data_IF_853561330907
#
_entry.id   IF_853561330907
#
_cell.length_a   1.000
_cell.length_b   1.000
_cell.length_c   1.000
_cell.angle_alpha   90.00
_cell.angle_beta   90.00
_cell.angle_gamma   90.00
#
_symmetry.space_group_name_H-M   'P 1'
#
loop_
_entity.id
_entity.type
_entity.pdbx_description
1 polymer ?
#
# COMPACT_ATOMS: atom_id res chain seq x y z
N UNK A 1 -21.62 -50.15 -36.16
CA UNK A 1 -21.77 -49.13 -35.47
C UNK A 1 -20.76 -48.89 -34.44
N UNK A 2 -19.83 -48.31 -33.82
CA UNK A 2 -19.51 -48.26 -32.48
C UNK A 2 -19.49 -46.89 -32.17
N UNK A 3 -19.99 -46.27 -31.26
CA UNK A 3 -20.12 -44.87 -30.71
C UNK A 3 -18.77 -44.88 -29.49
N UNK A 4 -18.05 -44.19 -29.65
CA UNK A 4 -16.81 -43.79 -29.31
C UNK A 4 -17.25 -42.53 -28.56
N UNK A 5 -17.66 -42.80 -27.40
CA UNK A 5 -17.65 -41.61 -26.25
C UNK A 5 -16.41 -41.31 -26.08
N UNK A 6 -15.90 -40.44 -26.46
CA UNK A 6 -15.08 -39.45 -26.17
C UNK A 6 -14.90 -38.98 -24.75
N UNK A 7 -14.88 -39.58 -23.81
CA UNK A 7 -14.94 -39.09 -22.35
C UNK A 7 -13.67 -37.80 -22.46
N UNK A 8 -14.45 -36.85 -22.65
CA UNK A 8 -13.32 -35.61 -22.34
C UNK A 8 -13.33 -35.35 -20.88
N UNK A 9 -12.70 -35.94 -19.80
CA UNK A 9 -11.70 -35.41 -18.60
C UNK A 9 -11.64 -33.97 -18.60
N UNK A 10 -12.41 -33.75 -17.42
CA UNK A 10 -11.99 -32.10 -16.96
C UNK A 10 -10.84 -31.82 -16.94
N UNK A 11 -10.26 -31.35 -17.75
CA UNK A 11 -9.05 -30.12 -17.59
C UNK A 11 -8.68 -30.55 -16.01
N UNK A 12 -7.74 -30.35 -15.51
CA UNK A 12 -7.26 -30.66 -14.44
C UNK A 12 -7.48 -29.10 -13.88
N UNK A 13 -8.16 -28.55 -13.32
CA UNK A 13 -8.23 -27.17 -12.87
C UNK A 13 -6.78 -27.08 -12.03
N UNK A 14 -6.31 -26.58 -12.71
CA UNK A 14 -5.29 -26.06 -11.99
C UNK A 14 -5.45 -25.42 -11.00
N UNK A 15 -4.19 -26.14 -9.64
CA UNK A 15 -4.65 -25.87 -8.40
C UNK A 15 -4.93 -24.84 -7.92
N UNK A 16 -6.23 -24.56 -7.29
CA UNK A 16 -6.98 -23.56 -6.11
C UNK A 16 -5.86 -22.47 -6.66
N UNK A 17 -6.40 -21.64 -7.57
CA UNK A 17 -6.46 -20.18 -7.87
C UNK A 17 -7.36 -19.35 -6.87
N UNK A 18 -6.63 -19.37 -5.41
CA UNK A 18 -7.61 -18.35 -4.49
C UNK A 18 -6.72 -17.07 -4.48
N UNK A 19 -7.74 -16.06 -4.17
CA UNK A 19 -7.11 -14.59 -3.48
C UNK A 19 -5.84 -14.55 -3.12
N UNK A 20 -5.93 -15.68 -1.61
CA UNK A 20 -4.67 -15.27 -0.81
C UNK A 20 -3.84 -16.70 -1.49
N UNK A 21 -3.80 -17.55 -2.43
CA UNK A 21 -2.61 -17.43 -3.44
C UNK A 21 -2.48 -16.49 -4.19
N UNK A 22 -2.95 -15.70 -4.61
CA UNK A 22 -2.23 -14.78 -5.36
C UNK A 22 -1.55 -13.77 -4.68
N UNK A 23 -2.32 -13.42 -3.63
CA UNK A 23 -1.81 -12.30 -2.60
C UNK A 23 -0.20 -13.05 -2.27
N UNK A 24 -0.40 -14.48 -1.72
CA UNK A 24 1.47 -14.50 -1.43
C UNK A 24 2.02 -14.50 -2.44
N UNK A 25 1.67 -14.41 -3.59
CA UNK A 25 2.75 -14.67 -4.83
C UNK A 25 3.24 -13.10 -5.13
N UNK A 26 2.35 -12.41 -4.96
CA UNK A 26 2.05 -10.65 -4.64
C UNK A 26 3.63 -10.41 -3.86
N UNK A 27 3.22 -11.14 -2.66
CA UNK A 27 3.70 -10.64 -1.70
C UNK A 27 5.39 -11.09 -1.62
N UNK A 28 5.59 -12.15 -2.18
CA UNK A 28 7.04 -13.00 -2.70
C UNK A 28 7.30 -12.16 -3.42
N UNK A 29 7.16 -11.85 -4.60
CA UNK A 29 7.73 -10.86 -5.57
C UNK A 29 7.92 -9.63 -5.41
N UNK A 30 7.30 -9.18 -4.68
CA UNK A 30 7.74 -7.81 -3.92
C UNK A 30 9.00 -8.12 -2.95
N UNK A 31 8.57 -8.95 -2.39
CA UNK A 31 10.56 -9.67 -1.72
C UNK A 31 11.63 -9.65 -2.95
N UNK A 32 11.32 -9.87 -3.72
CA UNK A 32 12.53 -9.81 -5.35
C UNK A 32 12.08 -9.14 -5.33
N UNK A 33 12.20 -7.67 -5.48
CA UNK A 33 11.93 -6.66 -5.83
C UNK A 33 11.59 -6.28 -7.93
N UNK A 34 10.35 -7.44 -8.07
CA UNK A 34 9.79 -7.68 -9.19
C UNK A 34 8.51 -6.70 -9.10
N UNK A 35 8.65 -5.71 -9.07
CA UNK A 35 7.35 -5.26 -8.62
C UNK A 35 6.16 -4.71 -9.66
N UNK A 36 6.66 -5.25 -10.85
CA UNK A 36 5.54 -4.88 -12.00
C UNK A 36 4.97 -6.65 -11.90
N UNK A 37 5.31 -7.57 -12.17
CA UNK A 37 4.94 -8.95 -11.36
C UNK A 37 4.07 -8.98 -10.13
N UNK A 38 4.78 -9.17 -8.69
CA UNK A 38 4.50 -8.24 -7.83
C UNK A 38 2.62 -8.01 -8.12
N UNK A 39 2.46 -6.57 -8.85
CA UNK A 39 1.42 -5.14 -9.25
C UNK A 39 0.37 -6.56 -9.88
N UNK A 40 1.40 -8.09 -10.50
CA UNK A 40 -0.27 -8.35 -11.53
C UNK A 40 -0.30 -9.72 -11.13
N UNK A 41 -0.04 -10.25 -9.95
CA UNK A 41 -0.20 -10.79 -8.96
C UNK A 41 -1.36 -10.28 -7.76
N UNK A 42 -1.30 -8.98 -7.34
CA UNK A 42 -1.98 -8.37 -6.87
C UNK A 42 -3.51 -7.89 -7.69
N UNK A 43 -3.41 -7.63 -8.79
CA UNK A 43 -4.46 -7.07 -9.45
C UNK A 43 -5.13 -8.56 -9.32
N UNK A 44 -4.56 -9.79 -9.79
CA UNK A 44 -5.54 -11.05 -9.90
C UNK A 44 -6.09 -11.59 -8.16
N UNK A 45 -5.53 -11.01 -7.62
CA UNK A 45 -6.13 -11.10 -5.75
C UNK A 45 -7.37 -10.48 -5.80
N UNK A 46 -7.32 -9.39 -6.28
CA UNK A 46 -8.16 -8.01 -6.04
C UNK A 46 -8.69 -8.69 -7.24
N UNK A 47 -9.30 -9.35 -8.67
CA UNK A 47 -10.28 -9.84 -9.04
C UNK A 47 -11.23 -10.63 -8.39
N UNK A 48 -10.65 -11.67 -7.65
CA UNK A 48 -11.11 -12.81 -6.71
C UNK A 48 -11.56 -12.47 -5.40
N UNK A 49 -11.07 -11.01 -4.60
CA UNK A 49 -11.73 -10.57 -3.92
C UNK A 49 -10.84 -8.88 -3.50
N UNK A 50 -12.28 -8.11 -4.16
CA UNK A 50 -12.05 -6.78 -4.47
C UNK A 50 -12.21 -6.17 -3.30
N UNK A 51 -12.49 -6.77 -1.74
CA UNK A 51 -12.44 -6.14 -0.50
C UNK A 51 -11.59 -6.20 0.49
N UNK A 52 -10.42 -6.76 -0.34
CA UNK A 52 -9.02 -6.90 0.51
C UNK A 52 -8.12 -5.41 0.26
N UNK A 53 -8.71 -5.08 1.84
CA UNK A 53 -7.88 -3.56 2.09
C UNK A 53 -6.28 -3.82 2.01
N UNK A 54 -5.65 -4.93 2.36
CA UNK A 54 -4.23 -5.29 2.66
C UNK A 54 -3.99 -5.34 0.82
N UNK A 55 -4.52 -6.13 -0.05
CA UNK A 55 -4.39 -6.69 -1.09
C UNK A 55 -4.18 -4.87 -1.90
N UNK A 56 -4.93 -3.87 -1.50
CA UNK A 56 -5.06 -3.12 -2.38
C UNK A 56 -3.95 -1.42 -1.71
N UNK A 57 -3.65 -2.27 -0.32
CA UNK A 57 -2.27 -0.96 0.54
C UNK A 57 -0.96 -1.93 -0.57
N UNK A 58 -0.31 -2.81 -1.01
CA UNK A 58 0.19 -3.51 -1.45
C UNK A 58 0.35 -3.14 -2.79
N UNK A 59 -0.44 -2.88 -3.35
CA UNK A 59 -1.09 -2.67 -5.12
C UNK A 59 -0.40 -1.34 -5.02
N UNK A 60 -1.17 -0.73 -4.01
CA UNK A 60 -0.42 0.85 -4.04
C UNK A 60 1.09 0.84 -3.77
N UNK A 61 2.00 -0.18 -2.77
CA UNK A 61 3.17 0.02 -2.52
C UNK A 61 4.06 -0.28 -3.67
N UNK A 62 3.33 -1.22 -4.69
CA UNK A 62 4.30 -1.36 -5.87
C UNK A 62 3.67 -0.46 -6.79
N UNK A 63 2.58 -0.02 -7.37
CA UNK A 63 2.58 1.27 -7.93
C UNK A 63 3.51 2.75 -7.62
N UNK A 64 3.63 3.02 -6.09
CA UNK A 64 4.86 3.84 -5.83
C UNK A 64 6.09 3.58 -6.30
N UNK A 65 6.31 2.27 -6.12
CA UNK A 65 7.87 1.97 -5.93
C UNK A 65 8.09 1.99 -7.74
N UNK A 66 7.02 1.98 -8.72
CA UNK A 66 7.34 1.87 -10.10
C UNK A 66 7.01 3.32 -10.65
N UNK A 67 6.91 4.52 -9.92
CA UNK A 67 6.37 6.14 -10.10
C UNK A 67 5.14 6.37 -10.70
N UNK A 68 4.23 5.33 -10.33
CA UNK A 68 2.75 5.80 -10.54
C UNK A 68 1.59 5.95 -9.38
N UNK A 69 2.43 7.41 -9.30
CA UNK A 69 1.75 7.80 -7.99
C UNK A 69 0.38 8.40 -7.57
N UNK A 70 -0.47 8.88 -8.65
CA UNK A 70 -1.55 8.55 -9.00
C UNK A 70 -2.76 7.75 -8.81
N UNK A 71 -1.57 6.52 -9.51
CA UNK A 71 -2.67 4.98 -9.20
C UNK A 71 -2.44 4.86 -7.93
N UNK A 72 -0.98 4.62 -7.20
CA UNK A 72 -0.95 4.08 -6.09
C UNK A 72 -1.78 4.80 -4.96
N UNK A 73 -1.89 6.42 -5.16
CA UNK A 73 -3.13 7.11 -3.97
C UNK A 73 -4.55 6.88 -4.07
N UNK A 74 -4.66 6.13 -5.84
CA UNK A 74 -6.42 5.80 -5.81
C UNK A 74 -6.21 4.30 -5.31
N UNK A 75 -4.83 3.21 -5.34
CA UNK A 75 -5.06 2.33 -4.42
C UNK A 75 -5.24 2.86 -3.01
N UNK A 76 -4.53 3.16 -2.28
CA UNK A 76 -4.45 3.52 -0.83
C UNK A 76 -5.61 3.85 -0.30
N UNK A 77 -6.41 4.67 -1.37
CA UNK A 77 -7.76 5.29 -1.32
C UNK A 77 -8.74 4.50 -0.75
N UNK A 78 -8.72 3.60 -1.81
CA UNK A 78 -9.70 2.32 -2.09
C UNK A 78 -9.13 1.67 -0.97
N UNK A 79 -8.23 1.31 -0.28
CA UNK A 79 -7.68 0.17 1.24
C UNK A 79 -8.36 1.05 2.07
N UNK A 80 -8.72 2.22 2.44
CA UNK A 80 -8.66 3.34 3.58
C UNK A 80 -10.46 3.58 3.17
N UNK A 81 -11.26 3.29 2.32
CA UNK A 81 -12.43 3.30 2.48
C UNK A 81 -13.01 1.43 2.52
N UNK A 82 -12.30 0.57 2.62
CA UNK A 82 -12.36 -1.07 2.91
C UNK A 82 -12.30 -0.42 4.61
N UNK A 83 -11.38 -0.15 5.06
CA UNK A 83 -10.59 -0.33 6.40
C UNK A 83 -10.50 0.75 6.73
N UNK A 84 -10.96 2.11 7.21
CA UNK A 84 -10.69 3.46 7.84
C UNK A 84 -9.80 3.58 8.78
N UNK A 85 -9.30 2.24 9.99
CA UNK A 85 -8.46 2.03 10.97
C UNK A 85 -7.43 1.24 10.22
N UNK A 86 -6.91 1.42 9.10
CA UNK A 86 -5.68 0.69 8.30
C UNK A 86 -4.48 1.85 8.54
N UNK A 87 -3.77 2.16 9.51
CA UNK A 87 -2.78 3.18 9.83
C UNK A 87 -1.88 3.03 8.71
N UNK A 88 -1.55 1.91 7.62
CA UNK A 88 -0.16 2.08 7.03
C UNK A 88 -0.69 2.29 5.30
N UNK A 89 -1.65 2.57 5.06
CA UNK A 89 -2.01 2.70 4.35
C UNK A 89 -2.12 4.11 4.43
N UNK A 90 -3.15 5.08 5.34
CA UNK A 90 -2.81 6.82 5.67
C UNK A 90 -1.50 7.11 5.53
N UNK A 91 -0.38 6.42 6.13
CA UNK A 91 1.18 6.91 6.30
C UNK A 91 1.40 6.79 4.81
N UNK A 92 1.06 5.51 3.87
CA UNK A 92 1.64 5.43 2.78
C UNK A 92 1.31 6.62 1.35
N UNK A 93 0.02 6.66 1.99
CA UNK A 93 -0.59 7.79 1.12
C UNK A 93 -0.04 9.14 1.45
N UNK A 94 0.67 9.68 2.81
CA UNK A 94 1.41 10.78 3.14
C UNK A 94 2.54 10.50 2.56
N UNK A 95 3.78 9.69 2.16
CA UNK A 95 4.84 9.31 1.76
C UNK A 95 4.69 9.85 0.26
N UNK A 96 3.26 9.41 -0.51
CA UNK A 96 3.16 9.61 -2.37
C UNK A 96 2.97 11.38 -2.19
N UNK A 97 2.48 12.30 -1.00
CA UNK A 97 2.02 13.12 -1.20
C UNK A 97 3.37 14.18 -0.68
N UNK A 98 3.89 13.29 -0.35
CA UNK A 98 5.53 14.21 0.04
C UNK A 98 6.40 14.22 -1.64
N UNK A 99 6.33 13.17 -1.90
CA UNK A 99 6.76 12.86 -3.24
C UNK A 99 6.44 13.95 -4.31
N UNK A 100 5.05 14.14 -4.60
CA UNK A 100 4.39 14.79 -5.25
C UNK A 100 4.93 16.60 -4.43
N UNK A 101 5.15 16.85 -3.78
CA UNK A 101 5.69 18.11 -2.87
C UNK A 101 4.57 18.27 -2.51
N UNK A 102 3.30 17.70 -2.24
CA UNK A 102 1.83 18.44 -1.44
C UNK A 102 2.41 17.84 0.01
N UNK A 103 2.83 18.84 0.64
CA UNK A 103 3.29 18.61 1.73
C UNK A 103 1.93 19.16 3.24
N UNK A 104 1.11 19.72 2.85
CA UNK A 104 -0.14 20.01 3.31
C UNK A 104 -1.14 18.69 3.59
N UNK A 105 -1.18 17.92 2.36
CA UNK A 105 -1.82 16.97 2.55
C UNK A 105 -0.96 15.84 2.58
N UNK A 106 0.06 15.69 3.11
CA UNK A 106 1.02 14.53 3.39
C UNK A 106 0.38 14.54 5.12
N UNK A 107 0.78 15.84 5.68
CA UNK A 107 0.74 16.55 6.58
C UNK A 107 -0.63 15.50 7.29
N UNK A 108 -1.47 15.73 6.92
CA UNK A 108 -3.10 15.59 6.97
C UNK A 108 -3.22 13.85 7.06
N UNK A 109 -2.50 12.87 5.94
CA UNK A 109 -2.31 11.65 6.10
C UNK A 109 -1.49 10.87 7.01
N UNK A 110 -0.71 11.77 7.34
CA UNK A 110 -0.09 10.91 8.60
C UNK A 110 -0.15 11.36 10.02
N UNK A 111 -1.06 12.59 10.02
CA UNK A 111 -1.68 13.11 11.37
C UNK A 111 -3.01 11.78 11.54
N UNK A 112 -3.51 11.01 10.29
CA UNK A 112 -4.55 10.55 10.33
C UNK A 112 -3.84 9.28 10.56
N UNK A 113 -2.63 8.51 10.28
CA UNK A 113 -2.14 7.28 10.43
C UNK A 113 -1.83 7.31 11.93
N UNK A 114 -1.29 8.43 12.75
CA UNK A 114 -0.92 8.31 13.88
C UNK A 114 -2.02 8.39 15.10
N UNK A 115 -3.39 9.18 14.98
CA UNK A 115 -4.37 9.14 15.22
C UNK A 115 -4.97 7.66 15.17
N UNK A 116 -4.69 6.26 14.08
CA UNK A 116 -5.41 5.31 14.12
C UNK A 116 -4.35 4.32 14.69
N UNK A 117 -3.41 4.74 14.89
CA UNK A 117 -2.08 3.94 15.34
C UNK A 117 -1.21 4.99 15.64
N UNK A 118 -0.72 5.16 17.03
CA UNK A 118 0.47 6.23 17.44
C UNK A 118 1.59 5.75 17.23
N UNK A 119 2.17 4.05 17.24
CA UNK A 119 3.06 4.33 17.01
C UNK A 119 4.09 4.86 15.69
N UNK A 120 3.14 4.79 14.39
CA UNK A 120 3.23 6.11 13.24
C UNK A 120 4.04 7.39 13.45
N UNK A 121 3.80 7.95 14.59
CA UNK A 121 4.04 9.42 15.05
C UNK A 121 5.75 9.22 15.09
N UNK A 122 6.57 8.13 15.56
CA UNK A 122 8.08 8.79 15.32
C UNK A 122 8.28 8.86 13.85
N UNK A 123 7.87 8.39 13.21
CA UNK A 123 7.91 8.30 11.26
C UNK A 123 7.06 9.52 10.85
N UNK A 124 5.99 9.87 11.46
CA UNK A 124 5.47 11.43 11.02
C UNK A 124 6.69 12.23 11.35
N UNK A 125 7.02 12.43 12.80
CA UNK A 125 8.01 13.65 13.50
C UNK A 125 9.37 13.54 12.48
N UNK A 126 9.97 12.54 12.67
CA UNK A 126 11.19 12.48 11.81
C UNK A 126 11.45 12.93 10.26
N UNK A 127 10.27 12.47 9.64
CA UNK A 127 9.79 13.61 8.32
C UNK A 127 9.84 14.39 8.04
N UNK A 128 8.92 15.40 8.78
CA UNK A 128 8.70 16.47 9.09
C UNK A 128 9.76 17.33 9.46
N UNK A 129 10.76 17.06 10.51
CA UNK A 129 12.08 17.65 10.75
C UNK A 129 12.77 17.88 9.34
N UNK A 130 13.39 16.45 8.62
CA UNK A 130 13.68 16.42 7.39
C UNK A 130 13.41 17.38 6.52
N UNK A 131 11.83 17.61 6.23
CA UNK A 131 11.22 19.06 5.16
C UNK A 131 11.28 20.05 5.79
N UNK A 132 11.41 20.43 6.92
CA UNK A 132 11.56 22.03 7.44
C UNK A 132 12.98 22.43 7.48
N UNK A 133 14.12 21.47 7.18
CA UNK A 133 15.27 21.63 7.56
C UNK A 133 16.32 21.83 6.26
N UNK A 134 15.05 21.05 5.35
CA UNK A 134 15.46 21.01 3.54
C UNK A 134 14.88 22.27 3.05
N UNK A 135 13.37 22.88 3.99
CA UNK A 135 12.89 23.99 3.38
C UNK A 135 13.61 25.74 4.28
N UNK A 136 14.68 25.32 5.00
CA UNK A 136 15.37 26.72 5.73
C UNK A 136 13.82 27.04 6.73
N UNK A 137 13.22 25.89 7.54
CA UNK A 137 12.17 26.79 8.17
C UNK A 137 12.65 26.29 9.70
N UNK A 138 12.58 26.96 10.18
CA UNK A 138 12.95 26.63 11.64
C UNK A 138 12.10 25.93 12.50
N UNK A 139 12.65 24.78 12.90
CA UNK A 139 11.07 23.94 13.82
C UNK A 139 10.56 24.66 14.46
N UNK A 140 9.42 24.17 14.18
CA UNK A 140 8.22 25.29 15.18
C UNK A 140 8.35 24.12 16.40
N UNK A 141 8.15 25.29 17.39
CA UNK A 141 8.29 24.94 18.60
C UNK A 141 7.51 23.88 19.36
N UNK A 142 6.47 23.01 18.97
CA UNK A 142 5.49 21.85 18.77
C UNK A 142 6.68 21.00 19.09
N UNK A 143 7.98 20.69 18.09
CA UNK A 143 8.54 19.96 17.43
C UNK A 143 10.03 19.77 18.77
N UNK A 144 9.97 20.91 19.11
CA UNK A 144 11.27 20.72 19.80
C UNK A 144 10.91 20.10 21.50
N UNK A 145 9.37 20.69 21.53
CA UNK A 145 9.04 19.41 22.85
C UNK A 145 8.51 18.24 22.93
N UNK A 146 9.15 17.72 21.78
CA UNK A 146 8.34 16.22 21.48
C UNK A 146 10.07 15.46 21.41
N UNK A 147 10.98 15.80 20.64
CA UNK A 147 12.33 15.68 20.60
C UNK A 147 12.91 15.32 22.09
N UNK A 148 12.50 16.06 23.06
CA UNK A 148 12.79 16.04 24.98
C UNK A 148 12.40 14.91 25.54
N UNK A 149 11.75 14.06 24.97
CA UNK A 149 11.19 12.93 25.41
C UNK A 149 11.64 11.63 24.83
N UNK A 150 12.77 11.62 24.88
CA UNK A 150 13.43 10.32 24.27
C UNK A 150 14.87 9.84 25.44
#
# INVERSE_FOLDING_TARGET
MALILTFMAPACASANETSVNWFMKGYTLYYEEKFSDSLDAYNKALELNPKDSEAWNNKGIDQGLLGKYDDALSSFETAVALNDSYAEAWFNMGVIYDIKGDYPTAVQAYKRATEVDPSYHKAFVARNVDTDLLMGRSLSCACQDQLALV
#
